data_IF_561431984071
#
_entry.id   IF_561431984071
#
_cell.length_a   1.000
_cell.length_b   1.000
_cell.length_c   1.000
_cell.angle_alpha   90.00
_cell.angle_beta   90.00
_cell.angle_gamma   90.00
#
_symmetry.space_group_name_H-M   'P 1'
#
loop_
_entity.id
_entity.type
_entity.pdbx_description
1 polymer ?
#
# COMPACT_ATOMS: atom_id res chain seq x y z
N UNK A 1 28.39 12.69 -52.97
CA UNK A 1 27.37 13.29 -53.89
C UNK A 1 27.57 11.65 -54.80
N UNK A 2 26.12 11.14 -55.68
CA UNK A 2 24.84 11.43 -55.12
C UNK A 2 23.80 10.51 -54.91
N UNK A 3 22.50 10.10 -54.68
CA UNK A 3 21.31 9.46 -55.33
C UNK A 3 21.22 8.39 -56.96
N UNK A 4 20.52 7.85 -56.39
CA UNK A 4 18.70 7.92 -57.14
C UNK A 4 18.50 6.73 -56.72
N UNK A 5 16.81 6.88 -55.79
CA UNK A 5 15.23 6.50 -56.68
C UNK A 5 15.04 5.44 -57.18
N UNK A 6 14.24 5.08 -57.03
CA UNK A 6 13.09 4.48 -57.50
C UNK A 6 11.81 3.82 -56.37
N UNK A 7 10.68 4.35 -56.49
CA UNK A 7 9.32 3.56 -56.95
C UNK A 7 8.74 3.38 -58.08
N UNK A 8 7.91 2.34 -58.16
CA UNK A 8 6.39 2.83 -58.47
C UNK A 8 5.30 1.81 -57.54
N UNK A 9 4.13 2.28 -57.49
CA UNK A 9 3.03 1.13 -57.17
C UNK A 9 2.14 1.78 -56.42
N UNK A 10 1.62 2.92 -57.25
CA UNK A 10 -0.34 3.09 -57.27
C UNK A 10 -1.13 2.41 -58.14
N UNK A 11 -1.75 1.77 -57.75
CA UNK A 11 -3.26 1.36 -58.35
C UNK A 11 -4.60 0.76 -57.42
N UNK A 12 -5.34 1.77 -56.96
CA UNK A 12 -6.63 1.09 -56.55
C UNK A 12 -7.35 0.99 -57.78
N UNK A 13 -8.80 0.87 -57.89
CA UNK A 13 -9.74 1.01 -57.00
C UNK A 13 -11.00 -0.14 -57.22
N UNK A 14 -12.24 0.10 -56.56
CA UNK A 14 -13.23 0.29 -55.49
C UNK A 14 -13.84 -0.43 -54.89
N UNK A 15 -14.08 -1.01 -53.95
CA UNK A 15 -15.64 -1.54 -52.98
C UNK A 15 -16.33 -0.33 -52.73
N UNK A 16 -17.75 -0.02 -53.63
CA UNK A 16 -18.18 0.75 -53.09
C UNK A 16 -19.58 0.56 -52.43
N UNK A 17 -20.06 1.52 -51.37
CA UNK A 17 -21.02 1.18 -50.91
C UNK A 17 -22.79 1.28 -51.99
N UNK A 18 -23.64 0.74 -51.73
CA UNK A 18 -25.22 0.74 -51.93
C UNK A 18 -25.75 -0.06 -51.36
N UNK A 19 -26.85 0.55 -50.78
CA UNK A 19 -28.35 1.59 -50.05
C UNK A 19 -29.43 1.31 -51.47
N UNK A 20 -29.95 0.10 -51.58
CA UNK A 20 -31.58 0.40 -51.77
C UNK A 20 -32.05 -0.51 -51.25
N UNK A 21 -33.68 -0.47 -50.64
CA UNK A 21 -34.67 0.65 -50.74
C UNK A 21 -35.72 -0.09 -50.05
N UNK A 22 -36.49 1.09 -49.61
CA UNK A 22 -38.05 0.16 -49.51
C UNK A 22 -38.41 -0.67 -48.11
N UNK A 23 -39.76 0.02 -47.17
CA UNK A 23 -40.91 0.76 -47.53
C UNK A 23 -41.79 0.85 -46.62
N UNK A 24 -42.13 2.44 -46.01
CA UNK A 24 -43.48 2.08 -44.63
C UNK A 24 -43.60 1.48 -43.53
N UNK A 25 -44.58 2.05 -42.29
CA UNK A 25 -45.72 2.33 -42.79
C UNK A 25 -45.56 3.39 -41.22
N UNK A 26 -46.36 4.92 -41.33
CA UNK A 26 -46.76 5.21 -40.04
C UNK A 26 -48.37 4.76 -39.87
N UNK A 27 -48.30 4.89 -38.28
CA UNK A 27 -49.67 4.42 -37.86
C UNK A 27 -49.99 5.01 -36.30
N UNK A 28 -50.88 5.86 -36.26
CA UNK A 28 -51.29 6.58 -35.42
C UNK A 28 -52.47 5.64 -34.65
N UNK A 29 -53.09 5.71 -34.00
CA UNK A 29 -54.21 6.38 -32.75
C UNK A 29 -55.37 5.06 -32.59
N UNK A 30 -56.03 5.12 -31.64
CA UNK A 30 -57.08 4.21 -31.06
C UNK A 30 -56.79 4.40 -29.74
N UNK A 31 -57.38 5.15 -29.09
CA UNK A 31 -58.92 5.69 -28.69
C UNK A 31 -60.00 4.26 -28.01
N UNK A 32 -60.29 4.08 -26.60
CA UNK A 32 -61.45 3.80 -26.22
C UNK A 32 -61.89 4.48 -25.16
N UNK A 33 -63.08 4.84 -25.26
CA UNK A 33 -63.96 5.93 -25.07
C UNK A 33 -64.20 6.43 -23.54
N UNK A 34 -64.66 7.45 -23.17
CA UNK A 34 -65.74 7.67 -22.04
C UNK A 34 -67.15 7.85 -22.47
N UNK A 35 -67.85 7.11 -21.30
CA UNK A 35 -69.33 7.56 -21.74
C UNK A 35 -70.30 7.98 -20.07
N UNK A 36 -70.47 9.33 -19.97
CA UNK A 36 -71.05 9.80 -19.02
C UNK A 36 -72.34 9.50 -18.43
N UNK A 37 -72.71 9.96 -17.36
CA UNK A 37 -74.36 10.08 -16.77
C UNK A 37 -74.12 11.38 -15.82
N UNK A 38 -75.37 12.08 -15.99
CA UNK A 38 -75.61 13.53 -15.45
C UNK A 38 -76.50 13.47 -14.39
N UNK A 39 -76.41 14.18 -13.26
CA UNK A 39 -77.48 15.38 -13.35
C UNK A 39 -78.70 14.76 -12.45
N UNK A 40 -79.67 15.02 -11.55
CA UNK A 40 -79.86 16.43 -10.96
C UNK A 40 -80.07 16.80 -9.99
N UNK A 41 -79.51 17.75 -9.29
CA UNK A 41 -80.29 18.95 -8.60
C UNK A 41 -80.97 18.85 -7.48
N UNK A 42 -81.02 18.93 -5.85
CA UNK A 42 -81.96 19.59 -5.08
C UNK A 42 -81.06 20.32 -4.47
N UNK A 43 -81.20 21.90 -4.20
CA UNK A 43 -80.81 22.64 -2.60
C UNK A 43 -82.60 22.49 -1.79
N UNK A 44 -81.74 22.05 -1.27
CA UNK A 44 -82.78 23.15 0.03
C UNK A 44 -81.99 23.70 1.44
N UNK A 45 -81.74 25.10 1.65
CA UNK A 45 -82.68 25.49 2.41
C UNK A 45 -82.01 26.61 3.39
N UNK A 46 -81.96 27.87 3.40
CA UNK A 46 -81.42 28.19 4.87
C UNK A 46 -82.55 27.58 5.99
N UNK A 47 -81.73 27.46 7.29
CA UNK A 47 -82.32 27.00 9.01
C UNK A 47 -81.64 27.52 9.21
N UNK A 48 -82.14 28.47 10.74
CA UNK A 48 -80.92 29.36 11.94
C UNK A 48 -80.01 28.46 12.26
N UNK A 49 -79.22 29.15 12.20
CA UNK A 49 -78.32 29.18 13.75
C UNK A 49 -79.06 28.63 14.91
N UNK A 50 -78.80 27.63 15.51
CA UNK A 50 -79.46 27.49 17.21
C UNK A 50 -77.92 28.04 18.03
N UNK A 51 -78.26 28.56 18.88
CA UNK A 51 -77.17 28.82 19.43
C UNK A 51 -76.17 28.38 20.59
N UNK A 52 -76.71 26.71 20.64
CA UNK A 52 -75.97 25.38 21.20
C UNK A 52 -75.24 24.78 20.01
N UNK A 53 -74.72 25.15 18.74
CA UNK A 53 -74.35 23.94 17.85
C UNK A 53 -72.56 24.35 17.74
N UNK A 54 -72.34 25.62 18.26
CA UNK A 54 -71.29 26.10 18.22
C UNK A 54 -70.56 25.95 19.72
N UNK A 55 -70.92 25.89 20.55
CA UNK A 55 -70.22 25.23 21.59
C UNK A 55 -69.95 23.63 22.45
N UNK A 56 -70.78 22.75 21.43
CA UNK A 56 -70.50 21.53 21.17
C UNK A 56 -69.10 21.53 19.78
N UNK A 57 -69.50 21.51 18.92
CA UNK A 57 -68.50 22.09 17.86
C UNK A 57 -66.89 22.74 18.63
N UNK A 58 -66.95 23.32 19.45
CA UNK A 58 -65.81 23.99 20.09
C UNK A 58 -65.03 23.09 21.07
N UNK A 59 -65.79 22.43 21.93
CA UNK A 59 -65.71 21.04 22.58
C UNK A 59 -65.01 19.96 21.67
N UNK A 60 -65.80 19.46 21.00
CA UNK A 60 -65.11 18.63 20.19
C UNK A 60 -63.93 18.96 19.13
N UNK A 61 -63.54 20.26 18.63
CA UNK A 61 -62.29 20.33 18.22
C UNK A 61 -61.60 20.80 19.22
N UNK A 62 -61.67 21.02 20.15
CA UNK A 62 -60.58 21.26 21.42
C UNK A 62 -60.36 19.75 21.92
N UNK A 63 -61.31 18.59 21.82
CA UNK A 63 -60.90 16.95 21.89
C UNK A 63 -60.05 16.06 21.14
N UNK A 64 -60.34 16.69 19.64
CA UNK A 64 -59.79 16.45 18.16
C UNK A 64 -58.18 17.30 18.38
N UNK A 65 -58.26 18.37 18.74
CA UNK A 65 -56.81 18.90 18.85
C UNK A 65 -55.92 18.51 19.87
N UNK A 66 -56.98 18.03 21.15
CA UNK A 66 -55.71 17.34 22.25
C UNK A 66 -55.36 16.13 21.78
N UNK A 67 -55.99 15.43 20.90
CA UNK A 67 -56.05 13.61 21.03
C UNK A 67 -54.94 13.93 19.25
N UNK A 68 -55.08 14.78 19.04
CA UNK A 68 -53.26 14.62 17.42
C UNK A 68 -51.86 15.36 18.48
N UNK A 69 -52.61 16.20 19.05
CA UNK A 69 -51.63 16.66 19.79
C UNK A 69 -50.42 15.63 20.99
N UNK A 70 -51.54 14.52 21.36
CA UNK A 70 -50.72 13.67 22.16
C UNK A 70 -50.36 12.51 20.81
N UNK A 71 -50.89 12.16 20.06
CA UNK A 71 -50.75 11.05 19.07
C UNK A 71 -49.15 12.14 18.63
N UNK A 72 -49.11 12.69 17.79
CA UNK A 72 -47.70 13.68 17.68
C UNK A 72 -46.58 13.59 18.59
N UNK A 73 -47.18 13.94 19.72
CA UNK A 73 -45.66 13.44 20.83
C UNK A 73 -45.40 12.49 21.48
N UNK A 74 -46.14 11.45 21.21
CA UNK A 74 -46.38 9.77 21.16
C UNK A 74 -45.39 9.59 20.11
N UNK A 75 -45.46 9.97 18.93
CA UNK A 75 -45.13 10.00 17.43
C UNK A 75 -43.07 10.34 17.91
N UNK A 76 -43.09 11.05 18.52
CA UNK A 76 -41.90 12.24 18.05
C UNK A 76 -40.79 11.48 19.53
N UNK A 77 -41.48 11.13 20.55
CA UNK A 77 -40.93 10.19 21.50
C UNK A 77 -40.61 8.98 21.17
N UNK A 78 -41.59 8.18 20.29
CA UNK A 78 -41.11 6.79 19.72
C UNK A 78 -39.62 7.00 18.58
N UNK A 79 -39.79 8.23 17.67
CA UNK A 79 -39.00 8.52 16.91
C UNK A 79 -37.53 9.24 17.55
N UNK A 80 -37.56 9.95 19.25
CA UNK A 80 -36.08 9.95 19.91
C UNK A 80 -36.00 8.68 20.57
N UNK A 81 -36.84 7.67 20.76
CA UNK A 81 -36.17 6.39 21.19
C UNK A 81 -35.54 5.54 19.98
N UNK A 82 -36.47 5.24 18.99
CA UNK A 82 -35.57 4.83 17.57
C UNK A 82 -34.07 5.22 17.40
N UNK A 83 -33.97 6.45 17.52
CA UNK A 83 -32.60 7.65 17.32
C UNK A 83 -31.69 6.81 18.40
N UNK A 84 -32.02 6.85 19.67
CA UNK A 84 -31.01 6.43 20.58
C UNK A 84 -30.56 4.69 20.41
N UNK A 85 -31.60 4.11 19.74
CA UNK A 85 -31.04 2.53 19.65
C UNK A 85 -30.01 2.95 18.64
N UNK A 86 -28.34 2.94 18.99
CA UNK A 86 -27.38 2.30 18.42
C UNK A 86 -27.78 1.12 17.80
N UNK A 87 -27.37 0.57 16.63
CA UNK A 87 -27.82 -0.73 15.83
C UNK A 87 -26.40 -1.36 16.82
N UNK A 88 -26.47 -2.08 17.50
CA UNK A 88 -26.05 -3.38 17.94
C UNK A 88 -24.92 -3.46 17.15
N UNK A 89 -23.80 -3.68 16.84
CA UNK A 89 -22.71 -3.81 15.32
C UNK A 89 -22.88 -5.37 15.27
N UNK A 90 -24.12 -6.38 14.49
CA UNK A 90 -24.04 -7.38 14.78
C UNK A 90 -22.69 -7.80 14.00
N UNK A 91 -21.72 -8.63 15.41
CA UNK A 91 -20.88 -9.49 15.05
C UNK A 91 -20.83 -10.16 13.30
N UNK A 92 -20.37 -9.84 12.70
CA UNK A 92 -20.43 -10.61 11.29
C UNK A 92 -19.59 -12.02 12.03
N UNK A 93 -20.12 -13.01 11.34
CA UNK A 93 -19.73 -15.03 11.92
C UNK A 93 -18.18 -14.09 11.53
N UNK A 94 -17.02 -14.56 12.40
CA UNK A 94 -15.85 -14.39 12.33
C UNK A 94 -15.62 -15.47 10.97
N UNK A 95 -15.63 -15.24 9.79
CA UNK A 95 -15.22 -15.83 8.56
C UNK A 95 -13.06 -16.50 9.11
N UNK A 96 -13.22 -17.50 9.16
CA UNK A 96 -11.65 -18.31 9.45
C UNK A 96 -10.55 -17.25 8.75
N UNK A 97 -9.74 -16.59 8.97
CA UNK A 97 -8.88 -15.64 8.42
C UNK A 97 -7.99 -16.92 7.90
N UNK A 98 -7.63 -15.67 6.51
CA UNK A 98 -6.96 -16.46 5.48
C UNK A 98 -5.46 -16.40 5.82
N UNK A 99 -5.13 -15.88 7.00
CA UNK A 99 -3.99 -15.74 7.48
C UNK A 99 -3.73 -15.16 8.92
N UNK A 100 -3.15 -16.21 9.71
CA UNK A 100 -2.91 -15.67 11.02
C UNK A 100 -3.06 -14.21 11.54
N UNK A 101 -3.32 -14.13 13.12
CA UNK A 101 -3.72 -12.98 13.62
C UNK A 101 -1.95 -12.52 13.42
N UNK A 102 -1.76 -11.09 13.32
CA UNK A 102 -0.58 -10.26 13.70
C UNK A 102 -0.53 -10.47 15.25
N UNK A 103 1.26 -11.00 15.96
CA UNK A 103 0.85 -10.00 17.05
C UNK A 103 1.33 -8.90 16.97
N UNK A 104 0.79 -7.81 17.33
CA UNK A 104 0.30 -6.66 17.60
C UNK A 104 0.78 -6.00 18.72
N UNK A 105 2.02 -4.72 18.13
CA UNK A 105 2.87 -4.20 19.60
C UNK A 105 2.27 -2.47 19.32
N UNK A 106 2.07 -2.08 20.61
CA UNK A 106 2.09 -0.49 21.01
C UNK A 106 2.81 0.08 19.66
N UNK A 107 4.16 -0.07 19.31
CA UNK A 107 4.85 0.61 18.06
C UNK A 107 4.59 1.22 17.46
N UNK A 108 4.22 2.36 17.40
CA UNK A 108 3.94 3.48 15.89
C UNK A 108 5.22 3.02 14.96
N UNK A 109 5.68 2.71 14.00
CA UNK A 109 6.47 2.43 12.76
C UNK A 109 6.02 2.45 11.50
N UNK A 110 6.87 3.18 10.56
CA UNK A 110 6.71 2.68 8.89
C UNK A 110 7.97 1.95 8.83
N UNK A 111 8.36 1.34 7.76
CA UNK A 111 9.01 0.67 7.22
C UNK A 111 10.17 -0.21 8.37
N UNK A 112 10.02 -0.75 9.30
CA UNK A 112 10.94 -1.15 10.43
C UNK A 112 12.11 -1.66 9.83
N UNK A 113 13.12 -1.61 10.63
CA UNK A 113 13.89 -2.61 10.55
C UNK A 113 14.44 -3.12 11.74
N UNK A 114 14.49 -4.24 11.94
CA UNK A 114 14.89 -5.01 13.77
C UNK A 114 16.19 -5.65 13.85
N UNK A 115 16.49 -5.29 14.75
CA UNK A 115 17.91 -6.22 15.20
C UNK A 115 17.95 -6.47 16.51
N UNK A 116 18.46 -7.23 16.92
CA UNK A 116 18.69 -8.13 18.07
C UNK A 116 20.06 -8.28 18.39
N UNK A 117 20.59 -7.42 19.81
CA UNK A 117 21.99 -7.22 20.34
C UNK A 117 21.53 -8.14 21.67
N UNK A 118 22.40 -9.30 22.11
CA UNK A 118 21.95 -9.72 23.54
C UNK A 118 20.79 -9.74 23.80
N UNK A 119 20.60 -9.50 24.53
CA UNK A 119 18.88 -9.05 25.26
C UNK A 119 18.39 -8.58 24.93
N UNK A 120 18.62 -7.28 24.45
CA UNK A 120 17.75 -6.38 23.26
C UNK A 120 17.86 -6.22 22.26
N UNK A 121 16.35 -5.93 22.04
CA UNK A 121 15.66 -5.70 20.25
C UNK A 121 15.73 -4.13 20.75
N UNK A 122 16.25 -3.79 18.76
CA UNK A 122 16.47 -2.45 18.52
C UNK A 122 15.40 -2.22 17.23
N UNK A 123 14.67 -1.23 17.10
CA UNK A 123 13.95 -1.08 15.74
C UNK A 123 14.65 0.43 15.21
N UNK A 124 14.42 0.36 13.93
CA UNK A 124 15.44 1.62 13.18
C UNK A 124 13.71 2.01 12.04
N UNK A 125 13.68 3.01 11.89
CA UNK A 125 12.39 3.54 11.27
C UNK A 125 12.41 4.87 10.83
N UNK A 126 11.40 4.86 9.60
CA UNK A 126 10.92 6.22 9.14
C UNK A 126 10.84 7.59 10.49
N UNK A 127 11.15 8.56 10.07
CA UNK A 127 11.32 9.76 11.41
C UNK A 127 12.38 10.66 11.50
N UNK A 128 12.62 11.54 12.01
CA UNK A 128 13.61 12.79 12.28
C UNK A 128 14.59 11.61 12.43
N UNK A 129 15.77 12.17 11.36
CA UNK A 129 16.97 11.58 11.83
C UNK A 129 16.76 10.20 11.53
N UNK A 130 15.84 9.18 11.15
CA UNK A 130 15.48 8.08 11.86
C UNK A 130 15.81 7.50 13.06
N UNK A 131 14.44 7.14 13.37
CA UNK A 131 14.03 6.86 14.92
C UNK A 131 14.71 5.18 15.20
N UNK A 132 15.42 5.66 16.55
CA UNK A 132 15.81 4.51 17.49
C UNK A 132 14.40 4.13 18.58
N UNK A 133 14.43 2.94 18.33
CA UNK A 133 13.75 2.31 19.72
C UNK A 133 14.36 1.26 20.14
N UNK A 134 14.23 1.34 21.42
CA UNK A 134 14.28 -0.46 22.36
C UNK A 134 13.61 -1.32 22.88
N UNK A 135 13.39 -1.99 23.40
CA UNK A 135 12.84 -3.24 23.93
C UNK A 135 13.72 -4.60 24.47
N UNK A 136 12.99 -5.14 25.69
CA UNK A 136 13.63 -5.96 25.99
C UNK A 136 12.98 -7.22 25.27
N UNK A 137 11.94 -7.28 24.77
CA UNK A 137 11.33 -8.00 23.94
C UNK A 137 10.41 -7.43 22.59
N UNK A 138 10.44 -8.16 21.72
CA UNK A 138 9.44 -7.95 20.46
C UNK A 138 7.94 -7.64 20.88
N UNK A 139 7.17 -7.78 21.46
CA UNK A 139 6.23 -6.95 22.27
C UNK A 139 5.98 -5.98 22.64
N UNK A 140 7.36 -5.62 23.10
CA UNK A 140 7.43 -4.31 23.84
C UNK A 140 7.56 -4.21 25.13
N UNK A 141 7.27 -3.04 26.10
CA UNK A 141 7.17 -1.70 25.52
C UNK A 141 8.69 -1.45 25.09
N UNK A 142 7.87 -0.81 24.07
CA UNK A 142 9.21 -0.38 22.79
C UNK A 142 9.66 1.12 23.45
N UNK A 143 10.78 1.40 23.29
CA UNK A 143 10.89 3.05 24.35
C UNK A 143 11.77 3.59 23.05
N UNK A 144 11.49 4.94 22.79
CA UNK A 144 12.33 6.02 22.17
C UNK A 144 13.57 6.08 22.42
N UNK A 145 14.53 5.83 22.09
CA UNK A 145 15.86 6.10 22.54
C UNK A 145 16.79 7.45 21.78
N UNK A 146 16.60 7.01 20.61
CA UNK A 146 17.22 8.77 19.81
C UNK A 146 17.10 8.37 18.44
N UNK A 147 18.10 8.52 17.54
CA UNK A 147 18.21 8.80 16.52
C UNK A 147 19.27 7.93 15.54
N UNK A 148 19.64 7.58 14.85
CA UNK A 148 20.77 7.34 13.77
C UNK A 148 21.56 8.89 13.23
N UNK A 149 21.04 9.77 12.78
CA UNK A 149 21.46 10.43 12.38
C UNK A 149 21.70 11.75 13.21
N UNK A 150 22.86 12.24 13.19
CA UNK A 150 23.33 13.55 14.38
C UNK A 150 22.54 14.82 14.08
N UNK A 151 22.26 14.56 12.71
CA UNK A 151 21.95 16.10 12.01
C UNK A 151 21.31 15.14 10.16
N UNK A 152 20.28 16.23 9.81
CA UNK A 152 20.00 16.16 8.49
C UNK A 152 20.88 15.59 7.24
N UNK A 153 20.81 14.20 6.73
CA UNK A 153 21.67 13.63 5.95
C UNK A 153 22.66 14.54 4.93
N UNK A 154 23.63 14.06 4.76
CA UNK A 154 25.01 14.70 4.07
C UNK A 154 24.76 14.94 2.77
N UNK A 155 23.45 13.73 2.05
CA UNK A 155 23.35 13.84 0.48
C UNK A 155 22.11 14.93 0.23
N UNK A 156 23.23 15.75 -0.54
CA UNK A 156 21.88 16.62 -0.88
C UNK A 156 21.01 17.00 -1.91
N UNK A 157 19.76 15.69 -1.43
CA UNK A 157 18.76 15.55 -2.21
C UNK A 157 17.24 14.99 -1.00
N UNK A 158 16.13 15.17 -2.11
CA UNK A 158 14.66 14.53 -0.96
C UNK A 158 14.81 15.08 0.07
N UNK A 159 14.06 14.51 1.03
CA UNK A 159 13.84 14.99 2.62
C UNK A 159 15.01 14.13 3.06
N UNK A 160 16.31 15.37 3.82
CA UNK A 160 17.25 15.20 4.39
C UNK A 160 16.61 15.02 5.92
N UNK A 161 15.54 15.54 6.48
CA UNK A 161 15.66 15.46 7.91
C UNK A 161 14.70 14.06 8.22
N UNK A 162 13.89 13.51 7.16
CA UNK A 162 13.47 12.45 7.50
C UNK A 162 13.56 11.42 6.62
N UNK A 163 14.53 10.33 6.54
CA UNK A 163 15.10 9.75 5.44
C UNK A 163 13.98 8.35 5.54
N UNK A 164 14.02 7.68 5.07
CA UNK A 164 13.11 6.73 4.54
C UNK A 164 13.47 5.01 4.48
N UNK A 165 13.31 4.18 4.88
CA UNK A 165 12.78 2.40 4.94
C UNK A 165 14.42 2.39 5.61
N UNK A 166 15.22 2.31 6.62
CA UNK A 166 16.00 2.12 6.96
C UNK A 166 16.26 0.68 7.07
N UNK A 167 17.41 -0.05 6.72
CA UNK A 167 17.62 -1.41 7.25
C UNK A 167 19.51 -1.28 7.87
N UNK A 168 19.40 -1.52 9.17
CA UNK A 168 20.10 -1.59 9.75
C UNK A 168 20.61 -3.00 10.16
N UNK A 169 22.36 -3.40 9.88
CA UNK A 169 22.84 -4.79 10.08
C UNK A 169 23.44 -4.82 10.90
N UNK A 170 24.63 -5.65 11.36
CA UNK A 170 25.67 -6.03 12.10
C UNK A 170 26.82 -6.62 11.19
N UNK A 171 27.60 -5.92 11.10
CA UNK A 171 28.71 -6.77 10.52
C UNK A 171 30.03 -7.04 11.03
N UNK A 172 30.83 -7.76 11.91
CA UNK A 172 31.54 -7.87 13.12
C UNK A 172 31.30 -6.88 13.92
N UNK A 173 32.21 -6.05 14.65
CA UNK A 173 31.81 -5.05 15.55
C UNK A 173 31.37 -3.65 15.82
N UNK A 174 30.85 -3.49 14.13
CA UNK A 174 30.04 -2.33 13.88
C UNK A 174 28.80 -2.98 13.62
N UNK A 175 27.65 -1.30 13.44
CA UNK A 175 26.39 -1.40 13.24
C UNK A 175 26.61 -0.61 11.48
N UNK A 176 25.50 -0.68 10.68
CA UNK A 176 25.68 -0.26 8.97
C UNK A 176 24.36 0.04 9.04
N UNK A 177 23.51 1.25 9.24
CA UNK A 177 22.22 1.71 8.90
C UNK A 177 22.18 2.27 7.30
N UNK A 178 21.30 1.74 6.30
CA UNK A 178 21.35 2.09 5.06
C UNK A 178 19.79 3.04 5.44
N UNK A 179 19.65 4.21 4.61
CA UNK A 179 18.46 4.55 4.79
C UNK A 179 18.61 5.58 3.01
N UNK A 180 17.40 5.65 2.65
CA UNK A 180 16.93 6.72 1.71
C UNK A 180 16.37 8.52 1.46
N UNK A 181 17.20 9.09 0.80
CA UNK A 181 16.24 10.21 0.61
C UNK A 181 16.02 10.56 -0.17
N UNK A 182 14.46 10.69 -0.45
CA UNK A 182 13.29 11.00 -1.95
C UNK A 182 12.82 11.79 -1.40
N UNK A 183 11.38 12.00 -2.70
CA UNK A 183 10.59 12.41 -2.59
C UNK A 183 9.53 11.53 -2.94
N UNK A 184 7.66 11.88 -2.42
CA UNK A 184 6.93 10.76 -2.83
C UNK A 184 6.37 10.81 -3.51
N UNK A 185 6.58 9.63 -4.81
CA UNK A 185 6.28 9.28 -6.25
C UNK A 185 7.36 9.79 -7.93
N UNK A 186 8.54 9.92 -6.72
CA UNK A 186 9.29 9.89 -7.76
C UNK A 186 10.82 9.19 -6.92
N UNK A 187 11.34 9.34 -8.64
CA UNK A 187 12.90 8.35 -8.76
C UNK A 187 14.18 8.87 -8.58
N UNK A 188 13.88 10.70 -8.25
CA UNK A 188 14.94 11.34 -7.78
C UNK A 188 15.33 11.40 -6.18
N UNK A 189 15.70 10.10 -6.36
CA UNK A 189 16.36 9.15 -4.79
C UNK A 189 18.03 8.85 -4.49
N UNK A 190 18.29 9.00 -3.56
CA UNK A 190 19.41 8.16 -3.31
C UNK A 190 19.91 7.33 -2.04
N UNK A 191 20.21 6.41 -2.33
CA UNK A 191 20.58 5.55 -0.98
C UNK A 191 22.03 6.12 -0.26
N UNK A 192 21.92 6.29 1.23
CA UNK A 192 23.21 6.32 1.82
C UNK A 192 23.06 5.10 2.37
N UNK A 193 24.23 5.87 4.13
CA UNK A 193 24.31 4.56 5.31
C UNK A 193 25.15 5.47 5.91
N UNK A 194 25.08 5.57 7.14
CA UNK A 194 25.84 5.77 8.52
C UNK A 194 26.32 4.56 9.48
N UNK A 195 27.09 4.55 10.07
CA UNK A 195 27.70 3.62 10.65
C UNK A 195 28.20 3.63 12.28
N UNK A 196 27.93 3.16 13.18
CA UNK A 196 28.36 3.34 14.76
C UNK A 196 28.95 1.44 15.19
N UNK A 197 29.73 2.04 15.93
CA UNK A 197 30.40 0.93 16.89
C UNK A 197 29.08 0.80 18.26
N UNK A 198 28.07 0.91 18.37
CA UNK A 198 26.79 0.58 19.20
C UNK A 198 25.44 0.68 18.44
N UNK A 199 25.12 0.04 18.50
CA UNK A 199 23.33 -0.28 17.90
C UNK A 199 22.37 1.04 18.42
N UNK A 200 22.53 1.31 19.38
CA UNK A 200 21.68 2.78 20.31
C UNK A 200 22.30 3.95 19.78
N UNK A 201 21.51 4.98 19.80
CA UNK A 201 22.05 6.18 19.73
C UNK A 201 23.16 6.91 19.78
N UNK A 202 23.97 7.71 19.25
CA UNK A 202 25.09 8.28 20.22
C UNK A 202 26.17 7.64 18.88
N UNK A 203 27.22 7.96 18.42
CA UNK A 203 28.45 7.59 17.77
C UNK A 203 28.15 7.41 16.07
N UNK A 204 26.79 7.52 15.91
CA UNK A 204 26.71 7.01 14.03
C UNK A 204 27.57 8.30 13.67
N UNK A 205 28.36 7.74 11.91
CA UNK A 205 28.68 8.89 10.93
C UNK A 205 28.21 8.44 9.87
N UNK A 206 27.40 9.19 9.17
CA UNK A 206 27.10 9.34 7.90
C UNK A 206 28.00 9.44 7.09
N UNK A 207 28.01 8.38 5.88
CA UNK A 207 29.08 8.37 4.47
C UNK A 207 28.23 9.67 3.93
N UNK A 208 27.29 9.24 3.54
CA UNK A 208 26.74 9.82 2.66
C UNK A 208 26.31 9.15 1.49
N UNK A 209 26.31 9.25 0.27
CA UNK A 209 25.93 8.63 -1.08
C UNK A 209 26.79 6.81 -1.65
N UNK A 210 25.82 6.04 -1.21
CA UNK A 210 26.33 4.61 -2.25
C UNK A 210 25.77 4.98 -3.74
N UNK A 211 24.19 4.84 -4.16
CA UNK A 211 23.90 4.91 -5.18
C UNK A 211 22.88 6.18 -5.41
N UNK A 212 22.26 6.69 -6.84
CA UNK A 212 21.37 7.50 -6.69
C UNK A 212 20.81 7.11 -8.38
N UNK A 213 19.15 7.63 -8.32
CA UNK A 213 18.83 7.61 -9.56
C UNK A 213 18.45 8.76 -10.11
N UNK A 214 18.00 9.18 -10.76
CA UNK A 214 16.92 10.62 -11.62
C UNK A 214 17.93 11.67 -12.06
N UNK A 215 18.48 12.47 -10.91
CA UNK A 215 19.05 13.60 -10.86
C UNK A 215 20.69 13.44 -10.07
N UNK A 216 22.02 13.48 -10.78
CA UNK A 216 22.89 13.55 -10.38
C UNK A 216 23.94 12.56 -11.19
N UNK A 217 25.51 12.56 -10.52
CA UNK A 217 26.67 11.86 -11.40
C UNK A 217 26.25 10.37 -11.18
N UNK A 218 26.12 9.67 -11.87
CA UNK A 218 25.91 8.17 -12.25
C UNK A 218 24.42 7.87 -11.95
N UNK A 219 23.65 8.10 -12.63
CA UNK A 219 22.00 8.54 -12.12
C UNK A 219 21.83 8.33 -13.27
N UNK A 220 22.33 8.07 -14.41
CA UNK A 220 21.75 7.55 -16.08
C UNK A 220 22.74 6.68 -15.96
N UNK A 221 23.22 5.49 -15.29
CA UNK A 221 23.99 4.20 -15.61
C UNK A 221 23.08 3.32 -15.36
N UNK A 222 23.03 2.21 -15.69
CA UNK A 222 21.97 1.28 -15.82
C UNK A 222 22.76 0.69 -14.25
N UNK A 223 21.41 -0.12 -13.15
CA UNK A 223 20.22 0.41 -14.01
C UNK A 223 19.27 1.40 -13.39
N UNK A 224 20.63 2.17 -13.08
CA UNK A 224 19.96 3.46 -11.65
C UNK A 224 18.89 4.59 -13.15
N UNK A 225 19.39 4.59 -14.34
CA UNK A 225 18.58 4.76 -15.21
C UNK A 225 16.91 4.69 -15.77
N UNK A 226 16.69 3.46 -14.80
CA UNK A 226 15.19 2.75 -15.33
C UNK A 226 14.84 2.53 -13.48
N UNK A 227 15.77 2.29 -12.65
CA UNK A 227 15.02 2.34 -11.28
C UNK A 227 14.81 3.22 -10.19
N UNK A 228 14.14 2.84 -9.26
CA UNK A 228 13.98 3.78 -7.91
C UNK A 228 15.09 3.81 -6.71
N UNK A 229 16.12 4.60 -6.70
CA UNK A 229 17.15 4.36 -5.50
C UNK A 229 16.76 4.70 -4.19
N UNK A 230 15.97 3.56 -4.05
CA UNK A 230 15.13 3.46 -2.00
C UNK A 230 15.00 2.23 -1.64
N UNK A 231 14.73 2.16 -0.46
CA UNK A 231 14.18 0.61 -0.28
C UNK A 231 15.64 -0.40 0.21
N UNK A 232 16.35 0.22 0.62
CA UNK A 232 17.66 -0.73 0.71
C UNK A 232 17.92 -1.72 1.50
N UNK A 233 18.15 -2.95 1.27
CA UNK A 233 17.95 -3.72 2.10
C UNK A 233 19.57 -4.83 1.50
N UNK A 234 21.04 -5.07 2.56
CA UNK A 234 22.31 -5.66 2.58
C UNK A 234 21.92 -6.91 3.11
N UNK A 235 22.52 -7.71 2.34
CA UNK A 235 22.71 -8.95 2.70
C UNK A 235 24.31 -9.57 2.70
N UNK A 236 25.13 -9.87 3.44
CA UNK A 236 26.01 -10.76 3.36
C UNK A 236 26.31 -12.24 3.43
N UNK A 237 26.70 -12.38 2.41
CA UNK A 237 27.39 -13.82 2.32
C UNK A 237 28.20 -14.37 2.78
N UNK A 238 28.17 -15.71 3.27
CA UNK A 238 29.38 -17.22 3.83
C UNK A 238 30.68 -16.45 3.51
N UNK A 239 30.63 -16.22 1.88
CA UNK A 239 32.08 -15.81 1.51
C UNK A 239 32.69 -14.02 1.72
N UNK A 240 31.70 -13.38 2.54
CA UNK A 240 31.95 -12.32 2.51
C UNK A 240 31.40 -11.59 1.73
N UNK A 241 31.10 -11.57 0.38
CA UNK A 241 30.88 -10.43 -0.39
C UNK A 241 29.14 -10.05 -0.18
N UNK A 242 28.80 -8.72 0.24
CA UNK A 242 27.98 -7.86 0.45
C UNK A 242 27.07 -7.44 -0.78
N UNK A 243 25.89 -7.88 -0.89
CA UNK A 243 25.26 -7.11 -2.11
C UNK A 243 23.82 -6.18 -0.99
N UNK A 244 23.85 -5.16 -2.00
CA UNK A 244 22.95 -3.73 -1.66
C UNK A 244 21.82 -4.46 -2.53
N UNK A 245 20.25 -4.68 -2.31
CA UNK A 245 19.10 -4.80 -2.73
C UNK A 245 18.44 -3.38 -2.48
N UNK A 246 17.72 -2.74 -3.82
CA UNK A 246 16.94 -1.75 -3.56
C UNK A 246 16.53 -1.34 -4.80
N UNK A 247 14.91 -0.80 -4.59
CA UNK A 247 14.08 -0.67 -5.93
C UNK A 247 12.42 -0.48 -5.37
N UNK A 248 11.89 0.49 -5.66
CA UNK A 248 10.98 -0.01 -5.72
C UNK A 248 10.07 1.28 -6.67
N UNK A 249 9.06 0.47 -7.09
CA UNK A 249 7.79 0.90 -8.77
C UNK A 249 8.63 0.55 -9.97
N UNK A 250 8.58 1.26 -10.89
CA UNK A 250 8.93 1.51 -11.94
C UNK A 250 9.82 -0.15 -12.13
N UNK A 251 10.89 -0.30 -12.87
CA UNK A 251 11.60 -1.24 -13.29
C UNK A 251 11.64 -2.41 -12.51
N UNK A 252 11.23 -2.12 -10.86
CA UNK A 252 11.86 -3.25 -10.04
C UNK A 252 12.68 -3.30 -8.72
N UNK A 253 12.70 -4.69 -8.09
CA UNK A 253 13.57 -4.54 -7.32
C UNK A 253 15.30 -4.89 -8.22
N UNK A 254 16.48 -4.20 -7.68
CA UNK A 254 18.22 -4.74 -8.24
C UNK A 254 18.57 -4.53 -7.13
N UNK A 255 19.63 -5.20 -7.54
CA UNK A 255 20.58 -5.96 -6.17
C UNK A 255 21.86 -5.60 -7.71
N UNK A 256 23.18 -4.97 -6.80
CA UNK A 256 24.17 -4.72 -7.23
C UNK A 256 25.25 -5.13 -5.93
N UNK A 257 26.51 -5.71 -6.63
CA UNK A 257 27.92 -5.72 -4.95
C UNK A 257 27.86 -4.43 -4.06
N UNK A 258 28.10 -5.10 -2.71
CA UNK A 258 29.18 -3.70 -2.53
C UNK A 258 30.24 -4.20 -2.38
N UNK A 259 30.65 -3.12 -2.19
CA UNK A 259 32.14 -3.20 -1.41
C UNK A 259 32.83 -3.75 0.01
N UNK A 260 33.99 -3.92 0.33
CA UNK A 260 34.27 -4.81 1.03
C UNK A 260 33.93 -4.10 3.02
N UNK A 261 33.98 -2.86 2.11
CA UNK A 261 34.01 -1.36 3.01
C UNK A 261 32.82 -1.11 3.60
N UNK A 262 31.58 -1.65 2.91
CA UNK A 262 30.31 -2.00 3.20
C UNK A 262 29.77 -0.46 2.71
N UNK A 263 30.22 0.58 2.40
CA UNK A 263 29.82 1.72 1.86
C UNK A 263 30.15 2.44 0.68
N UNK A 264 30.60 2.08 0.05
CA UNK A 264 30.99 2.10 -1.15
C UNK A 264 30.14 0.90 -2.54
N UNK A 265 29.66 1.33 -3.35
CA UNK A 265 29.41 -0.14 -4.58
C UNK A 265 30.77 -0.70 -4.97
N UNK A 266 30.54 -2.37 -4.91
CA UNK A 266 31.63 -2.91 -5.28
C UNK A 266 32.37 -2.71 -6.26
N UNK A 267 34.01 -2.99 -6.91
CA UNK A 267 34.47 -2.39 -7.87
C UNK A 267 34.00 -3.28 -9.27
N UNK A 268 33.62 -4.68 -9.27
CA UNK A 268 32.39 -4.73 -10.27
C UNK A 268 31.20 -4.69 -10.29
N UNK A 269 30.60 -3.78 -9.52
CA UNK A 269 29.06 -3.26 -9.45
C UNK A 269 28.62 -2.88 -10.47
N UNK A 270 29.08 -2.73 -11.64
CA UNK A 270 28.68 -2.71 -13.08
C UNK A 270 27.99 -3.38 -13.69
N UNK A 271 29.02 -4.71 -13.61
CA UNK A 271 29.15 -5.82 -14.43
C UNK A 271 28.03 -7.04 -13.95
N UNK A 272 28.14 -6.79 -13.01
CA UNK A 272 27.24 -7.63 -11.56
C UNK A 272 26.11 -7.69 -11.13
N UNK A 273 24.94 -6.67 -12.06
CA UNK A 273 23.80 -6.13 -11.47
C UNK A 273 23.13 -7.39 -11.35
N UNK A 274 22.14 -7.45 -10.81
CA UNK A 274 20.91 -8.11 -11.22
C UNK A 274 19.46 -7.91 -10.70
N UNK A 275 18.42 -8.13 -11.39
CA UNK A 275 17.30 -7.74 -11.54
C UNK A 275 16.47 -9.05 -11.24
N UNK A 276 15.71 -8.72 -9.85
CA UNK A 276 15.47 -9.32 -8.84
C UNK A 276 13.78 -9.93 -8.81
N UNK A 277 12.91 -8.69 -9.42
CA UNK A 277 11.89 -8.76 -9.05
C UNK A 277 10.84 -7.86 -10.14
N UNK A 278 9.78 -7.86 -10.59
CA UNK A 278 9.45 -6.89 -11.32
C UNK A 278 8.07 -7.39 -11.33
N UNK A 279 7.11 -6.67 -10.81
CA UNK A 279 5.83 -6.19 -11.36
C UNK A 279 4.91 -6.24 -13.22
N UNK A 280 5.45 -6.74 -14.09
CA UNK A 280 5.34 -6.11 -15.45
C UNK A 280 4.45 -5.52 -16.01
N UNK A 281 2.94 -6.22 -15.48
CA UNK A 281 1.55 -5.40 -15.70
C UNK A 281 1.72 -3.68 -15.07
N UNK A 282 1.42 -2.90 -15.99
CA UNK A 282 0.64 -1.76 -14.96
C UNK A 282 -0.42 -1.88 -13.99
N UNK A 283 -0.16 -2.52 -13.24
CA UNK A 283 -1.56 -2.60 -11.65
C UNK A 283 -2.44 -1.34 -11.64
N UNK A 284 -1.57 0.30 -11.34
CA UNK A 284 -2.11 1.51 -11.18
C UNK A 284 -1.80 1.85 -12.50
N UNK A 285 -3.08 3.21 -13.08
CA UNK A 285 -2.70 4.19 -14.40
C UNK A 285 -1.49 5.17 -14.30
N UNK A 286 -0.99 5.81 -15.23
CA UNK A 286 0.09 6.49 -15.53
C UNK A 286 -0.63 7.71 -14.66
N UNK A 287 0.42 8.61 -14.20
CA UNK A 287 -0.14 9.89 -13.36
C UNK A 287 -0.04 11.00 -14.64
N UNK A 288 -1.34 11.70 -14.79
CA UNK A 288 -1.31 12.46 -16.09
C UNK A 288 -0.27 13.38 -16.11
N UNK A 289 0.55 14.05 -14.68
CA UNK A 289 1.70 14.44 -15.67
C UNK A 289 3.38 14.07 -15.29
N UNK A 290 3.13 12.44 -15.09
CA UNK A 290 4.57 11.66 -15.26
C UNK A 290 5.21 12.17 -16.68
N UNK A 291 6.14 12.30 -15.83
CA UNK A 291 7.66 12.41 -16.90
C UNK A 291 8.65 11.23 -17.09
N UNK A 292 8.40 10.63 -16.47
CA UNK A 292 9.95 9.43 -16.01
C UNK A 292 10.55 9.38 -14.44
N UNK A 293 10.77 11.18 -14.34
CA UNK A 293 11.39 11.09 -13.17
C UNK A 293 10.04 11.07 -11.73
N UNK A 294 9.36 11.97 -12.07
CA UNK A 294 8.00 12.21 -11.24
C UNK A 294 6.76 11.31 -11.61
N UNK A 295 5.89 10.22 -11.04
CA UNK A 295 5.25 9.28 -11.97
C UNK A 295 5.90 8.40 -13.22
N UNK A 296 5.53 7.38 -13.00
CA UNK A 296 6.14 6.10 -14.28
C UNK A 296 5.16 6.53 -15.39
N UNK A 297 5.30 6.67 -16.52
CA UNK A 297 4.16 7.08 -17.86
C UNK A 297 3.94 5.82 -18.09
N UNK A 298 4.47 4.24 -17.72
CA UNK A 298 4.09 3.01 -18.01
C UNK A 298 2.71 2.71 -17.09
N UNK A 299 2.60 3.33 -15.90
CA UNK A 299 2.33 3.19 -15.28
C UNK A 299 2.42 2.55 -13.85
N UNK A 300 2.23 2.16 -12.68
CA UNK A 300 1.97 2.02 -11.03
C UNK A 300 2.56 0.81 -11.43
N UNK A 301 3.66 0.12 -11.13
CA UNK A 301 4.14 -1.37 -10.79
C UNK A 301 4.63 -1.61 -9.56
N UNK A 302 3.55 -1.89 -8.82
CA UNK A 302 3.36 -1.92 -7.17
C UNK A 302 4.69 -3.02 -6.76
N UNK A 303 5.77 -3.02 -6.64
CA UNK A 303 6.34 -3.89 -5.77
C UNK A 303 7.92 -3.01 -5.84
N UNK A 304 8.00 -3.08 -4.21
CA UNK A 304 8.79 -2.05 -3.18
C UNK A 304 9.33 -3.18 -2.13
N UNK A 305 10.48 -2.18 -0.99
CA UNK A 305 10.71 -2.87 0.19
C UNK A 305 11.57 -4.20 0.45
N UNK A 306 12.49 -4.68 -0.47
CA UNK A 306 13.20 -6.14 -0.78
C UNK A 306 13.33 -5.78 0.20
N UNK A 307 14.14 -7.33 0.72
CA UNK A 307 14.38 -8.19 2.24
C UNK A 307 14.79 -9.25 1.68
N UNK A 308 16.19 -9.39 1.93
CA UNK A 308 17.03 -10.83 1.49
C UNK A 308 17.16 -11.65 2.80
N UNK A 309 16.82 -12.78 3.24
CA UNK A 309 17.34 -13.63 3.87
C UNK A 309 17.42 -15.13 3.28
N UNK A 310 18.32 -15.52 4.50
CA UNK A 310 18.80 -17.41 4.64
C UNK A 310 18.26 -18.46 5.53
N UNK A 311 17.55 -19.45 4.78
CA UNK A 311 16.76 -20.66 5.59
C UNK A 311 17.59 -21.43 5.05
N UNK A 312 18.31 -22.73 5.10
CA UNK A 312 18.67 -23.84 4.90
C UNK A 312 17.43 -24.66 3.79
N UNK A 313 17.95 -24.86 3.17
CA UNK A 313 18.75 -24.34 1.90
C UNK A 313 18.71 -23.29 0.89
N UNK A 314 18.03 -22.43 1.35
CA UNK A 314 17.69 -21.72 0.35
C UNK A 314 17.68 -19.92 0.97
N UNK A 315 18.00 -19.55 -0.41
CA UNK A 315 17.66 -17.85 0.02
C UNK A 315 16.31 -17.22 -0.43
N UNK A 316 15.96 -16.60 0.51
CA UNK A 316 14.66 -15.67 -0.01
C UNK A 316 14.64 -14.28 -0.40
N UNK A 317 14.00 -13.95 -0.93
CA UNK A 317 13.55 -12.51 -1.45
C UNK A 317 12.41 -12.41 -1.23
N UNK A 318 12.17 -11.71 -0.15
CA UNK A 318 10.87 -11.30 0.09
C UNK A 318 10.91 -9.27 -0.46
N UNK A 319 9.45 -9.22 -0.16
CA UNK A 319 9.45 -7.50 -1.36
C UNK A 319 7.61 -7.10 -0.83
N UNK A 320 6.98 -6.38 -0.65
CA UNK A 320 5.63 -5.86 -0.65
C UNK A 320 4.77 -5.55 -2.10
N UNK A 321 4.15 -6.17 -2.08
CA UNK A 321 3.28 -5.75 -3.57
C UNK A 321 1.87 -5.10 -3.51
N UNK A 322 1.63 -4.44 -4.18
CA UNK A 322 0.85 -3.14 -3.79
C UNK A 322 0.74 -2.01 -3.27
N UNK A 323 -0.18 -1.19 -3.18
CA UNK A 323 -0.10 -0.01 -2.58
C UNK A 323 0.18 0.40 -0.79
N UNK A 324 1.21 0.98 -0.32
CA UNK A 324 1.38 1.54 0.79
C UNK A 324 0.51 2.83 0.99
N UNK A 325 0.26 3.38 2.46
CA UNK A 325 1.11 4.86 2.44
C UNK A 325 -0.08 6.24 2.58
N UNK A 326 -0.88 5.96 1.66
CA UNK A 326 -1.96 6.98 0.92
C UNK A 326 -3.07 6.39 0.76
N UNK A 327 -3.68 5.42 2.03
CA UNK A 327 -5.15 4.59 1.69
C UNK A 327 -6.35 5.61 2.10
N UNK A 328 -6.66 5.94 0.75
CA UNK A 328 -7.76 6.70 0.98
C UNK A 328 -9.17 6.27 0.65
N UNK A 329 -10.54 6.47 1.10
CA UNK A 329 -11.42 5.83 0.83
C UNK A 329 -11.71 5.98 -0.99
N UNK A 330 -11.18 6.82 -2.03
CA UNK A 330 -11.05 6.72 -3.53
C UNK A 330 -10.21 5.84 -3.91
N UNK A 331 -8.91 4.95 -3.17
CA UNK A 331 -8.22 3.81 -3.29
C UNK A 331 -8.35 2.90 -3.28
N UNK A 332 -9.26 2.90 -1.63
CA UNK A 332 -9.92 1.35 -1.35
C UNK A 332 -11.38 1.23 -2.21
N UNK A 333 -12.12 2.17 -2.93
CA UNK A 333 -13.15 1.95 -3.86
C UNK A 333 -12.73 1.66 -5.36
N UNK A 334 -11.64 2.72 -5.66
CA UNK A 334 -10.85 2.19 -7.07
C UNK A 334 -9.77 0.96 -7.61
N UNK A 335 -9.42 0.71 -6.22
CA UNK A 335 -8.59 -0.43 -6.60
C UNK A 335 -8.68 -1.45 -5.45
N UNK A 336 -9.86 -2.03 -5.16
CA UNK A 336 -9.90 -3.27 -4.13
C UNK A 336 -8.91 -4.04 -4.17
N UNK A 337 -7.96 -4.79 -2.98
CA UNK A 337 -7.60 -5.74 -3.03
C UNK A 337 -6.17 -5.45 -3.51
N UNK A 338 -5.88 -4.18 -4.14
CA UNK A 338 -4.71 -3.90 -4.04
C UNK A 338 -3.63 -3.15 -3.47
N UNK A 339 -4.20 -3.25 -2.39
CA UNK A 339 -3.24 -3.01 -0.54
C UNK A 339 -1.97 -3.76 -0.69
N UNK A 340 -1.26 -3.22 0.19
CA UNK A 340 0.02 -4.08 0.56
C UNK A 340 -0.15 -5.79 1.15
N UNK A 341 0.78 -6.64 0.38
CA UNK A 341 1.04 -7.84 0.82
C UNK A 341 2.37 -8.00 0.95
N UNK A 342 2.51 -9.18 1.39
CA UNK A 342 4.35 -9.45 1.52
C UNK A 342 4.20 -10.90 0.73
N UNK A 343 5.25 -10.82 -0.22
CA UNK A 343 5.36 -11.87 -1.11
C UNK A 343 7.22 -12.16 -1.05
N UNK A 344 7.20 -13.51 -1.64
CA UNK A 344 8.64 -14.16 -1.53
C UNK A 344 8.66 -15.15 -2.39
N UNK A 345 9.87 -15.42 -3.07
CA UNK A 345 10.55 -15.96 -3.64
C UNK A 345 11.80 -16.42 -3.38
N UNK A 346 12.33 -17.89 -3.86
CA UNK A 346 13.57 -18.69 -3.19
C UNK A 346 14.60 -18.64 -4.65
N UNK A 347 15.79 -19.33 -3.99
CA UNK A 347 16.82 -19.32 -5.17
C UNK A 347 18.14 -20.06 -3.89
N UNK A 348 18.76 -20.78 -4.69
CA UNK A 348 19.73 -21.52 -4.41
C UNK A 348 21.32 -20.58 -4.08
N UNK A 349 21.30 -19.06 -4.49
CA UNK A 349 21.57 -18.48 -5.01
C UNK A 349 21.36 -17.19 -4.11
N UNK A 350 21.97 -16.28 -3.20
CA UNK A 350 21.92 -14.91 -3.09
C UNK A 350 21.80 -13.73 -4.23
N UNK A 351 21.72 -14.17 -5.32
CA UNK A 351 21.86 -13.11 -6.82
C UNK A 351 20.47 -13.76 -7.61
N UNK A 352 19.37 -14.71 -6.96
CA UNK A 352 18.55 -15.68 -8.11
C UNK A 352 19.04 -16.20 -9.08
N UNK A 353 18.48 -16.68 -10.38
CA UNK A 353 16.82 -16.11 -9.57
C UNK A 353 15.81 -17.26 -8.87
N UNK A 354 15.23 -15.69 -8.50
CA UNK A 354 14.06 -16.65 -7.18
C UNK A 354 12.93 -16.74 -7.93
N UNK A 355 12.20 -17.60 -7.48
CA UNK A 355 11.14 -18.55 -8.46
C UNK A 355 10.27 -18.46 -6.75
N UNK A 356 8.75 -18.54 -7.63
CA UNK A 356 7.74 -18.78 -6.77
C UNK A 356 7.13 -20.40 -6.85
N UNK A 357 6.35 -20.94 -6.04
CA UNK A 357 6.20 -21.98 -5.80
C UNK A 357 5.86 -22.19 -6.84
N UNK A 358 5.22 -22.33 -8.27
CA UNK A 358 4.81 -22.91 -9.00
C UNK A 358 6.18 -22.94 -10.01
N UNK A 359 7.41 -22.04 -9.91
CA UNK A 359 8.28 -21.83 -10.90
C UNK A 359 8.18 -20.47 -11.63
N UNK A 360 7.64 -19.78 -11.21
CA UNK A 360 7.86 -18.46 -12.11
C UNK A 360 8.93 -17.64 -11.47
N UNK A 361 9.27 -17.14 -12.49
CA UNK A 361 10.38 -15.88 -11.97
C UNK A 361 9.79 -14.66 -11.46
N UNK A 362 10.18 -14.43 -10.39
CA UNK A 362 10.03 -12.85 -9.84
C UNK A 362 10.01 -11.86 -10.77
N UNK A 363 11.05 -11.74 -11.83
CA UNK A 363 10.61 -10.45 -12.67
C UNK A 363 9.90 -10.73 -13.55
N UNK A 364 8.74 -12.21 -13.78
CA UNK A 364 8.35 -12.23 -14.94
C UNK A 364 6.87 -12.19 -14.21
N UNK A 365 6.79 -11.67 -12.72
CA UNK A 365 5.99 -11.27 -12.09
C UNK A 365 5.10 -12.46 -10.79
N UNK A 366 6.59 -13.25 -11.15
CA UNK A 366 6.13 -14.77 -9.88
C UNK A 366 5.85 -14.14 -8.67
N UNK A 367 5.82 -14.82 -7.53
CA UNK A 367 6.06 -15.22 -6.02
C UNK A 367 5.08 -15.27 -5.48
N UNK A 368 5.26 -15.87 -3.97
CA UNK A 368 4.21 -16.54 -3.23
C UNK A 368 3.81 -15.49 -2.66
N UNK A 369 2.22 -14.71 -1.94
CA UNK A 369 1.79 -14.30 -0.81
C UNK A 369 1.89 -14.81 0.36
N UNK A 370 2.48 -14.50 1.19
CA UNK A 370 2.92 -15.23 2.76
C UNK A 370 2.35 -14.38 3.90
N UNK A 371 1.90 -12.82 3.55
CA UNK A 371 1.44 -12.69 4.49
C UNK A 371 0.57 -11.43 4.02
N UNK A 372 -1.33 -11.40 3.84
CA UNK A 372 -1.48 -10.22 3.70
C UNK A 372 -2.99 -9.65 4.72
N UNK A 373 -3.43 -8.52 4.02
CA UNK A 373 -4.54 -8.01 4.96
C UNK A 373 -5.75 -8.96 5.10
N UNK A 374 -5.96 -9.34 6.64
CA UNK A 374 -6.97 -10.03 7.13
C UNK A 374 -7.16 -9.55 8.55
N UNK A 375 -7.94 -9.92 8.75
CA UNK A 375 -8.91 -9.36 10.51
C UNK A 375 -8.76 -7.61 9.87
N UNK A 376 -7.88 -7.28 11.44
CA UNK A 376 -7.80 -5.73 11.74
C UNK A 376 -6.34 -5.43 10.93
N UNK A 377 -5.90 -6.56 10.61
CA UNK A 377 -4.10 -6.12 9.87
C UNK A 377 -4.69 -5.47 8.41
N UNK A 378 -4.26 -4.43 7.69
CA UNK A 378 -4.63 -4.15 6.98
C UNK A 378 -3.22 -3.33 6.05
N UNK A 379 -2.84 -4.05 4.89
CA UNK A 379 -1.65 -3.55 4.25
C UNK A 379 -0.51 -3.76 4.79
N UNK A 380 0.05 -5.03 4.68
CA UNK A 380 1.48 -5.33 5.24
C UNK A 380 2.09 -5.41 4.82
N UNK A 381 3.31 -4.59 5.09
CA UNK A 381 5.02 -4.37 4.32
C UNK A 381 5.88 -3.58 5.07
N UNK A 382 6.62 -3.51 4.10
CA UNK A 382 7.97 -2.82 4.60
C UNK A 382 8.91 -3.77 5.46
N UNK A 383 8.79 -4.86 5.23
CA UNK A 383 9.32 -6.17 5.88
C UNK A 383 10.63 -6.69 5.95
N UNK A 384 11.03 -7.20 6.66
CA UNK A 384 12.26 -7.93 7.11
C UNK A 384 12.12 -9.36 8.05
N UNK A 385 12.75 -10.37 8.19
CA UNK A 385 13.19 -10.90 8.88
C UNK A 385 14.28 -11.19 10.06
N UNK A 386 13.86 -11.68 10.92
CA UNK A 386 14.60 -11.38 12.00
C UNK A 386 14.66 -13.56 12.14
N UNK A 387 15.88 -13.75 12.14
CA UNK A 387 16.71 -14.70 12.58
C UNK A 387 16.61 -14.67 13.95
N UNK A 388 16.20 -16.05 14.65
CA UNK A 388 16.13 -16.32 16.00
C UNK A 388 16.12 -18.41 16.41
N UNK A 389 17.16 -18.23 17.63
CA UNK A 389 17.39 -20.05 17.61
C UNK A 389 16.07 -20.80 17.58
N UNK A 390 14.79 -20.11 18.30
CA UNK A 390 13.86 -20.88 18.04
C UNK A 390 12.83 -20.75 17.06
N UNK A 391 13.58 -19.74 15.68
CA UNK A 391 12.59 -19.61 14.60
C UNK A 391 12.65 -18.48 14.19
N UNK A 392 12.60 -18.07 13.02
CA UNK A 392 12.30 -17.14 12.13
C UNK A 392 10.92 -16.53 12.33
N UNK A 393 11.22 -14.65 12.31
CA UNK A 393 10.13 -14.22 12.69
C UNK A 393 10.18 -12.95 11.57
N UNK A 394 8.99 -13.13 11.06
CA UNK A 394 8.53 -11.98 10.24
C UNK A 394 8.08 -11.02 10.55
N UNK A 395 8.42 -9.96 10.34
CA UNK A 395 8.44 -8.25 11.28
C UNK A 395 7.82 -7.66 10.02
N UNK A 396 6.80 -6.72 9.86
CA UNK A 396 6.51 -5.54 9.08
C UNK A 396 5.67 -4.50 9.66
N UNK A 397 5.45 -3.26 9.14
CA UNK A 397 4.37 -2.45 9.25
C UNK A 397 3.16 -2.52 8.86
N UNK A 398 1.91 -2.10 9.48
CA UNK A 398 0.55 -2.49 9.07
C UNK A 398 -0.07 -1.53 9.81
N UNK A 399 -1.22 -1.43 9.19
CA UNK A 399 -2.36 -0.36 9.28
C UNK A 399 -3.44 -1.19 10.18
N UNK A 400 -4.21 -0.53 11.13
CA UNK A 400 -5.47 -1.10 12.15
C UNK A 400 -6.37 -0.38 11.60
N UNK A 401 -7.20 -1.41 10.85
CA UNK A 401 -8.43 -1.21 10.49
C UNK A 401 -9.66 -0.44 11.38
N UNK A 402 -9.95 -1.00 12.80
CA UNK A 402 -10.27 -0.63 13.91
C UNK A 402 -9.91 0.39 14.14
N UNK A 403 -8.25 0.99 13.98
CA UNK A 403 -7.81 2.36 14.15
C UNK A 403 -8.03 3.78 13.03
N UNK A 404 -7.25 3.49 12.11
CA UNK A 404 -6.99 4.49 11.18
C UNK A 404 -6.16 3.52 10.42
N UNK A 405 -6.41 4.06 9.37
CA UNK A 405 -5.70 3.93 7.88
C UNK A 405 -4.69 5.19 7.71
N UNK A 406 -4.55 5.73 8.43
CA UNK A 406 -3.32 7.17 8.75
C UNK A 406 -1.87 6.49 8.88
N UNK A 407 -1.57 6.90 7.51
CA UNK A 407 0.27 6.69 7.40
C UNK A 407 0.87 6.93 9.02
N UNK A 408 0.90 7.71 9.46
CA UNK A 408 1.45 7.72 10.98
C UNK A 408 0.61 6.79 11.62
N UNK A 409 -0.60 6.58 11.91
CA UNK A 409 -0.76 4.91 12.33
C UNK A 409 -0.61 3.58 12.51
N UNK A 410 0.36 3.85 11.19
CA UNK A 410 1.22 2.61 10.98
C UNK A 410 1.73 1.74 12.86
N UNK A 411 1.70 0.52 12.95
CA UNK A 411 2.10 -0.23 13.72
C UNK A 411 2.90 -1.40 13.72
N UNK A 412 4.12 -1.80 14.54
CA UNK A 412 4.70 -2.91 14.10
C UNK A 412 3.88 -3.96 14.55
N UNK A 413 4.06 -4.85 13.24
CA UNK A 413 3.53 -6.88 13.65
C UNK A 413 4.47 -7.09 13.35
N UNK A 414 4.49 -8.67 14.19
CA UNK A 414 5.20 -9.92 13.69
C UNK A 414 4.64 -11.01 13.77
N UNK A 415 4.78 -11.67 13.20
CA UNK A 415 4.35 -13.32 12.54
C UNK A 415 5.57 -14.51 12.91
N UNK A 416 5.80 -15.33 13.91
CA UNK A 416 6.73 -16.26 13.53
C UNK A 416 6.45 -17.22 11.99
N UNK A 417 7.43 -17.83 11.96
CA UNK A 417 7.39 -18.47 10.42
C UNK A 417 7.82 -20.24 10.60
N UNK A 418 6.94 -20.60 9.68
CA UNK A 418 7.31 -22.20 9.90
C UNK A 418 7.60 -22.43 8.06
N UNK A 419 8.98 -23.33 8.41
CA UNK A 419 8.95 -23.78 6.66
C UNK A 419 8.47 -24.83 6.35
N UNK A 420 7.40 -25.20 5.47
CA UNK A 420 6.49 -26.52 4.58
C UNK A 420 7.54 -26.74 3.04
N UNK A 421 7.92 -27.50 3.17
CA UNK A 421 9.21 -27.81 1.77
C UNK A 421 9.42 -26.74 1.30
N UNK A 422 10.36 -25.97 2.27
CA UNK A 422 11.32 -24.89 2.12
C UNK A 422 10.42 -23.89 1.67
N UNK A 423 8.98 -23.48 2.17
CA UNK A 423 7.91 -22.35 2.01
C UNK A 423 8.03 -21.37 3.33
N UNK A 424 8.04 -20.75 3.16
CA UNK A 424 7.76 -19.88 4.74
C UNK A 424 6.21 -19.91 4.86
N UNK A 425 5.66 -19.22 5.84
CA UNK A 425 4.46 -19.64 6.69
C UNK A 425 3.97 -18.66 7.88
N UNK A 426 3.63 -17.97 7.73
CA UNK A 426 3.41 -16.85 8.58
C UNK A 426 2.21 -17.79 9.58
N UNK A 427 2.78 -17.84 11.39
CA UNK A 427 2.13 -18.54 12.29
C UNK A 427 0.80 -17.66 12.99
#
# INVERSE_FOLDING_TARGET
MPQPFATPGDNEPPGGFSRFFATRMFGKAGDYELLPWGLPHSQPGKDAARPGAIAIRRLFLRRCLKMTVLLAVLLLVSLAVALKIKPHPRRRPDLPLSYPATHQTDLRIHDPSLLRVGDTYYSYSVGEHIAIHQASSLAGPWEKTGSVLPADSVIPKGDRKAPWAPTTIQVGDRFYCYYAVSNAGCRNSAIGVASSASPGPGGWVDHGLIIQSGKGKGSDEYPLDQSNTIDASVFVADNGQAYLNFGSFWSGIWQIPLGQDLISPGENGRSDVRHLAREPAAVFPARKNANGICGDPSGGHPIEGSYLSYHEPYYYLWFSWGRCCDITDKFLSNFPGKEYRIRVGRSDSPQGPFLDKQGNDLVDGGGETVYASNGDTFAPGGQGVLAEEDGDILYYHYLNKSVSYDFWEARLGYSPLKYVDGWPVAQ
#
